data_IF_268640974127
#
_entry.id   IF_268640974127
#
_cell.length_a   1.000
_cell.length_b   1.000
_cell.length_c   1.000
_cell.angle_alpha   90.00
_cell.angle_beta   90.00
_cell.angle_gamma   90.00
#
_symmetry.space_group_name_H-M   'P 1'
#
loop_
_entity.id
_entity.type
_entity.pdbx_description
1 polymer ?
#
# COMPACT_ATOMS: atom_id res chain seq x y z
N UNK A 1 21.88 0.80 -7.85
CA UNK A 1 20.41 1.52 -7.36
C UNK A 1 19.96 1.22 -8.55
N UNK A 2 19.20 -0.17 -7.83
CA UNK A 2 18.04 -0.55 -8.25
C UNK A 2 16.40 0.08 -8.00
N UNK A 3 15.96 0.56 -9.45
CA UNK A 3 14.41 1.26 -9.34
C UNK A 3 13.63 -0.32 -8.98
N UNK A 4 12.65 0.30 -7.97
CA UNK A 4 11.60 -0.93 -7.77
C UNK A 4 10.63 -0.50 -8.91
N UNK A 5 10.11 -1.72 -9.74
CA UNK A 5 9.55 -1.50 -10.64
C UNK A 5 8.12 -1.79 -10.94
N UNK A 6 7.56 -0.40 -9.83
CA UNK A 6 6.11 0.34 -10.22
C UNK A 6 6.07 1.05 -10.89
N UNK A 7 5.98 0.38 -12.45
CA UNK A 7 5.65 2.12 -13.63
C UNK A 7 4.81 2.99 -12.92
N UNK A 8 5.44 4.31 -13.37
CA UNK A 8 4.91 5.34 -12.55
C UNK A 8 3.01 5.36 -13.74
N UNK A 9 3.00 4.50 -13.98
CA UNK A 9 1.51 4.25 -15.02
C UNK A 9 0.97 2.94 -14.48
N UNK A 10 -0.08 2.99 -13.62
CA UNK A 10 -0.86 1.93 -13.61
C UNK A 10 -2.30 1.84 -14.38
N UNK A 11 -2.93 1.07 -15.05
CA UNK A 11 -4.06 0.63 -15.75
C UNK A 11 -4.68 -0.07 -14.51
N UNK A 12 -5.42 0.47 -13.76
CA UNK A 12 -6.35 -0.65 -12.62
C UNK A 12 -7.42 -1.01 -13.53
N UNK A 13 -8.13 -2.18 -13.24
CA UNK A 13 -9.29 -2.39 -14.27
C UNK A 13 -10.24 -2.74 -12.67
N UNK A 14 -11.08 -2.68 -11.94
CA UNK A 14 -11.89 -2.98 -11.05
C UNK A 14 -13.33 -3.79 -11.91
N UNK A 15 -13.86 -4.90 -11.30
CA UNK A 15 -14.91 -4.99 -11.41
C UNK A 15 -15.88 -5.64 -10.06
N UNK A 16 -16.89 -4.88 -9.92
CA UNK A 16 -17.61 -5.00 -8.40
C UNK A 16 -18.03 -6.02 -8.17
N UNK A 17 -18.34 -6.79 -6.86
CA UNK A 17 -18.37 -8.03 -6.79
C UNK A 17 -19.84 -8.46 -7.02
N UNK A 18 -20.75 -6.91 -6.88
CA UNK A 18 -22.06 -7.58 -6.92
C UNK A 18 -22.56 -6.76 -8.07
N UNK A 19 -21.72 -6.46 -9.32
CA UNK A 19 -22.22 -5.72 -10.54
C UNK A 19 -20.71 -6.19 -11.20
N UNK A 20 -20.85 -7.76 -11.44
CA UNK A 20 -20.12 -8.62 -12.49
C UNK A 20 -19.82 -7.98 -13.91
N UNK A 21 -20.72 -7.46 -14.68
CA UNK A 21 -20.76 -6.86 -15.54
C UNK A 21 -20.35 -5.59 -16.02
N UNK A 22 -20.48 -4.66 -14.87
CA UNK A 22 -19.44 -3.40 -15.00
C UNK A 22 -17.56 -3.71 -15.22
N UNK A 23 -17.28 -3.01 -15.71
CA UNK A 23 -15.37 -2.44 -15.73
C UNK A 23 -15.47 -0.88 -15.47
N UNK A 24 -14.61 -0.78 -14.03
CA UNK A 24 -14.34 0.37 -14.06
C UNK A 24 -12.57 0.12 -14.24
N UNK A 25 -13.05 1.41 -15.65
CA UNK A 25 -10.86 1.17 -15.89
C UNK A 25 -10.48 2.53 -15.05
N UNK A 26 -9.50 3.00 -14.35
CA UNK A 26 -8.27 3.88 -14.04
C UNK A 26 -7.03 3.77 -14.63
N UNK A 27 -6.76 4.87 -15.24
CA UNK A 27 -5.23 5.19 -15.19
C UNK A 27 -5.00 6.13 -13.92
N UNK A 28 -3.61 5.54 -13.53
CA UNK A 28 -2.92 6.46 -12.27
C UNK A 28 -2.03 6.75 -12.89
N UNK A 29 -1.62 8.02 -12.21
CA UNK A 29 0.03 8.67 -12.70
C UNK A 29 0.48 8.71 -11.48
N UNK A 30 1.56 8.06 -11.31
CA UNK A 30 2.49 8.56 -10.01
C UNK A 30 3.50 9.74 -10.27
N UNK A 31 3.41 10.59 -9.46
CA UNK A 31 4.32 12.00 -9.93
C UNK A 31 5.24 12.32 -8.76
N UNK A 32 6.63 12.07 -8.97
CA UNK A 32 7.37 12.67 -7.99
C UNK A 32 6.79 14.31 -7.17
N UNK A 33 6.79 14.28 -5.53
CA UNK A 33 6.33 15.51 -5.09
C UNK A 33 7.64 16.40 -5.06
N UNK A 34 7.54 17.92 -5.94
CA UNK A 34 8.66 18.47 -6.40
C UNK A 34 9.44 19.17 -4.25
N UNK A 35 10.16 18.93 -3.75
CA UNK A 35 10.83 19.25 -2.70
C UNK A 35 10.75 18.26 -1.74
N UNK A 36 10.33 16.73 -1.77
CA UNK A 36 10.48 15.84 -1.33
C UNK A 36 10.87 15.16 -1.94
N UNK A 37 11.96 14.20 -1.37
CA UNK A 37 12.63 12.95 -1.57
C UNK A 37 11.79 11.92 -1.57
N UNK A 38 11.23 10.62 -2.19
CA UNK A 38 10.60 9.49 -1.40
C UNK A 38 9.25 9.74 -1.21
N UNK A 39 8.72 10.78 -1.95
CA UNK A 39 7.08 11.64 -1.83
C UNK A 39 6.63 10.84 -3.24
N UNK A 40 5.30 10.65 -3.39
CA UNK A 40 4.52 10.73 -4.93
C UNK A 40 3.03 10.90 -4.49
N UNK A 41 2.31 12.01 -5.68
CA UNK A 41 0.96 11.81 -5.90
C UNK A 41 0.86 10.63 -6.83
N UNK A 42 -0.14 9.75 -6.83
CA UNK A 42 -0.68 8.79 -7.03
C UNK A 42 -2.40 9.53 -7.54
N UNK A 43 -2.17 9.94 -8.64
CA UNK A 43 -3.64 10.47 -9.31
C UNK A 43 -4.59 9.98 -10.02
N UNK A 44 -5.70 9.01 -9.96
CA UNK A 44 -6.15 8.33 -10.40
C UNK A 44 -6.97 9.32 -11.72
N UNK A 45 -7.50 8.75 -13.03
CA UNK A 45 -8.38 9.20 -13.76
C UNK A 45 -9.56 8.73 -13.73
N UNK A 46 -10.75 8.92 -14.18
CA UNK A 46 -12.41 8.14 -14.41
C UNK A 46 -12.98 8.38 -13.39
N UNK A 47 -13.34 7.24 -13.19
CA UNK A 47 -14.65 6.72 -12.27
C UNK A 47 -13.43 6.38 -10.91
N UNK A 48 -12.33 6.70 -10.70
CA UNK A 48 -11.82 6.30 -9.64
C UNK A 48 -10.90 7.77 -9.43
N UNK A 49 -10.81 8.30 -9.74
CA UNK A 49 -10.41 9.85 -9.51
C UNK A 49 -10.51 10.38 -8.36
N UNK A 50 -11.22 9.99 -7.38
CA UNK A 50 -11.70 10.32 -5.62
C UNK A 50 -10.81 9.08 -4.92
N UNK A 51 -10.35 8.28 -5.28
CA UNK A 51 -9.11 7.15 -4.52
C UNK A 51 -7.41 7.75 -4.82
N UNK A 52 -7.47 9.26 -5.46
CA UNK A 52 -6.12 9.69 -5.40
C UNK A 52 -5.52 9.59 -4.14
N UNK A 53 -4.27 9.69 -3.90
CA UNK A 53 -3.08 10.02 -2.51
C UNK A 53 -2.24 10.64 -2.78
N UNK A 54 -1.33 10.88 -1.84
CA UNK A 54 -0.07 10.93 -1.48
C UNK A 54 0.49 9.44 -1.14
N UNK A 55 1.78 8.99 -1.68
CA UNK A 55 2.32 8.07 -1.02
C UNK A 55 3.67 8.56 -0.50
N UNK A 56 4.14 7.81 0.35
CA UNK A 56 5.82 8.17 0.89
C UNK A 56 6.11 6.87 0.99
N UNK A 57 7.60 6.75 0.83
CA UNK A 57 8.37 5.65 1.14
C UNK A 57 9.15 6.11 2.37
N UNK A 58 8.83 5.16 3.54
CA UNK A 58 9.50 5.86 4.70
C UNK A 58 10.23 4.90 5.33
N UNK A 59 10.73 3.56 4.49
CA UNK A 59 11.84 2.53 4.45
C UNK A 59 11.93 1.37 3.98
N UNK A 60 12.89 0.92 3.52
CA UNK A 60 13.03 -0.45 2.94
C UNK A 60 14.34 -0.87 3.43
N UNK A 61 14.20 -2.50 2.97
CA UNK A 61 15.55 -3.07 3.40
C UNK A 61 15.22 -5.07 3.04
N UNK A 62 15.73 -5.89 3.49
CA UNK A 62 15.50 -7.25 3.91
C UNK A 62 15.69 -7.75 5.13
N UNK A 63 14.88 -8.58 5.34
CA UNK A 63 15.18 -9.27 6.60
C UNK A 63 16.27 -10.60 6.56
N UNK A 64 16.44 -11.58 7.76
CA UNK A 64 17.50 -12.20 7.84
C UNK A 64 17.44 -13.33 6.64
N UNK A 65 16.28 -13.74 6.03
CA UNK A 65 16.39 -14.68 4.91
C UNK A 65 16.14 -13.94 3.73
N UNK A 66 16.85 -12.85 3.32
CA UNK A 66 16.91 -12.16 2.44
C UNK A 66 15.44 -12.12 1.52
N UNK A 67 14.83 -11.84 2.58
CA UNK A 67 13.45 -11.23 2.27
C UNK A 67 13.00 -9.34 2.20
N UNK A 68 12.95 -9.36 0.68
CA UNK A 68 12.74 -7.66 0.58
C UNK A 68 11.37 -7.68 0.83
N UNK A 69 11.59 -6.01 1.76
CA UNK A 69 10.51 -5.30 2.19
C UNK A 69 10.51 -3.44 1.84
N UNK A 70 9.29 -3.27 2.31
CA UNK A 70 9.35 -1.57 2.04
C UNK A 70 8.21 -1.33 2.42
N UNK A 71 8.38 0.11 4.01
CA UNK A 71 7.45 0.51 4.23
C UNK A 71 6.63 1.64 3.36
N UNK A 72 5.34 1.83 3.35
CA UNK A 72 4.64 3.10 2.80
C UNK A 72 3.94 3.79 3.59
N UNK A 73 3.42 4.82 3.86
CA UNK A 73 2.47 5.74 3.99
C UNK A 73 1.26 6.42 2.92
N UNK A 74 0.56 5.91 3.06
CA UNK A 74 -0.28 6.92 1.88
C UNK A 74 -2.26 7.60 3.13
N UNK A 75 -1.96 8.71 2.12
CA UNK A 75 -2.74 9.92 2.72
C UNK A 75 -3.79 10.39 1.51
N UNK A 76 -5.03 10.38 1.70
CA UNK A 76 -6.09 11.08 0.63
C UNK A 76 -5.88 12.59 0.48
N UNK A 77 -6.38 12.96 -0.89
CA UNK A 77 -6.03 14.29 -1.31
C UNK A 77 -6.96 15.34 -0.35
N UNK A 78 -6.66 16.58 -0.02
CA UNK A 78 -7.36 17.45 0.11
C UNK A 78 -8.79 17.36 -0.05
N UNK A 79 -10.09 17.22 -0.06
CA UNK A 79 -11.11 17.22 -0.75
C UNK A 79 -11.68 15.79 -1.73
N UNK A 80 -10.51 14.99 -1.16
CA UNK A 80 -11.35 13.68 -1.83
C UNK A 80 -12.70 13.36 -0.68
N UNK A 81 -13.62 13.18 -1.60
CA UNK A 81 -15.04 12.71 -0.99
C UNK A 81 -15.19 11.35 -0.33
N UNK A 82 -14.17 10.72 -0.74
CA UNK A 82 -14.38 8.87 -0.07
C UNK A 82 -12.62 7.85 0.02
N UNK A 83 -12.20 9.10 0.10
CA UNK A 83 -10.66 8.42 -0.04
C UNK A 83 -10.68 7.77 1.40
N UNK A 84 -9.50 6.38 0.86
CA UNK A 84 -8.84 5.41 1.94
C UNK A 84 -8.68 6.37 3.56
N UNK A 85 -9.29 6.40 4.11
CA UNK A 85 -7.97 6.63 5.39
C UNK A 85 -6.83 6.66 5.41
N UNK A 86 -6.22 7.37 5.71
CA UNK A 86 -4.50 7.09 5.85
C UNK A 86 -3.76 5.62 6.36
N UNK A 87 -2.72 5.51 6.01
CA UNK A 87 -2.37 3.74 6.10
C UNK A 87 -1.13 3.75 5.77
N UNK A 88 -0.61 3.04 6.85
CA UNK A 88 1.03 2.36 6.53
C UNK A 88 1.12 1.03 6.67
N UNK A 89 1.66 0.72 5.64
CA UNK A 89 1.67 -0.74 5.18
C UNK A 89 3.53 -1.49 5.11
N UNK A 90 3.37 -2.36 5.29
CA UNK A 90 4.32 -2.91 5.47
C UNK A 90 4.54 -4.12 4.13
N UNK A 91 5.30 -3.76 2.70
CA UNK A 91 5.04 -4.70 2.01
C UNK A 91 6.26 -5.50 1.36
N UNK A 92 5.92 -6.50 1.44
CA UNK A 92 7.06 -7.87 0.49
C UNK A 92 6.63 -8.45 -0.70
N UNK A 93 7.25 -8.95 -1.41
CA UNK A 93 7.53 -10.01 -2.73
C UNK A 93 7.35 -11.64 -2.40
N UNK A 94 8.14 -11.33 -0.63
CA UNK A 94 8.08 -12.57 -0.54
C UNK A 94 6.84 -13.05 0.05
N UNK A 95 6.25 -14.36 -0.09
CA UNK A 95 5.14 -14.88 0.20
C UNK A 95 4.61 -14.89 1.60
N UNK A 96 5.75 -15.32 2.20
CA UNK A 96 5.75 -15.19 3.86
C UNK A 96 5.71 -14.00 4.39
N UNK A 97 6.34 -12.89 3.72
CA UNK A 97 6.44 -11.80 4.25
C UNK A 97 8.03 -11.48 4.57
N UNK A 98 8.62 -10.23 5.73
CA UNK A 98 9.53 -10.18 6.40
C UNK A 98 9.05 -11.46 7.56
N UNK A 99 10.32 -11.79 8.17
CA UNK A 99 10.45 -12.40 9.20
C UNK A 99 9.99 -11.14 10.69
N UNK A 100 8.73 -12.18 11.21
CA UNK A 100 8.13 -11.46 13.14
C UNK A 100 9.27 -10.55 13.18
N UNK A 101 10.84 -11.10 13.90
CA UNK A 101 11.26 -10.22 14.16
C UNK A 101 11.62 -8.79 13.48
N UNK A 102 11.87 -8.34 12.12
CA UNK A 102 11.79 -7.59 11.09
C UNK A 102 10.74 -6.70 11.47
N UNK A 103 9.14 -7.55 11.46
CA UNK A 103 7.93 -6.47 11.36
C UNK A 103 8.24 -5.96 12.82
N UNK A 104 8.48 -6.45 13.70
CA UNK A 104 8.34 -5.95 14.92
C UNK A 104 9.47 -4.46 14.77
N UNK A 105 10.81 -4.98 14.73
CA UNK A 105 11.70 -3.72 14.64
C UNK A 105 11.31 -2.33 13.98
N UNK A 106 10.30 -2.71 12.70
CA UNK A 106 9.67 -1.98 11.66
C UNK A 106 9.06 -0.57 12.71
N UNK A 107 7.81 -1.58 13.30
CA UNK A 107 6.59 -1.02 13.62
C UNK A 107 7.54 -0.27 15.30
N UNK A 108 8.46 -0.96 16.16
CA UNK A 108 8.98 -0.17 17.33
C UNK A 108 9.94 0.88 16.45
N UNK A 109 10.56 0.80 15.10
CA UNK A 109 11.09 2.79 14.24
C UNK A 109 10.28 3.57 14.48
N UNK A 110 9.15 3.13 13.47
CA UNK A 110 8.03 3.88 13.22
C UNK A 110 7.04 4.17 14.60
N UNK A 111 7.20 3.53 15.52
CA UNK A 111 6.88 4.61 16.77
C UNK A 111 7.58 5.48 17.46
N UNK A 112 8.91 4.90 17.43
CA UNK A 112 10.21 6.08 17.95
C UNK A 112 10.57 7.40 16.99
N UNK A 113 9.90 7.28 15.67
CA UNK A 113 9.26 8.73 14.89
C UNK A 113 9.22 10.13 15.69
N UNK A 114 7.92 9.22 16.63
CA UNK A 114 7.68 10.26 17.60
C UNK A 114 6.43 11.40 17.24
N UNK A 115 5.77 11.18 16.23
CA UNK A 115 4.87 11.31 15.39
C UNK A 115 3.40 10.67 16.01
N UNK A 116 2.67 10.88 16.63
CA UNK A 116 0.95 10.48 17.34
C UNK A 116 0.63 9.99 16.52
N UNK A 117 0.09 10.61 15.52
CA UNK A 117 -0.85 9.34 14.25
C UNK A 117 -0.58 8.55 13.78
N UNK A 118 1.03 8.68 13.24
CA UNK A 118 1.92 7.08 12.84
C UNK A 118 1.80 6.12 14.11
N UNK A 119 2.07 6.50 14.89
CA UNK A 119 1.92 5.32 16.19
C UNK A 119 1.04 5.27 16.40
N UNK A 120 -0.56 5.80 16.32
CA UNK A 120 -1.71 5.28 16.07
C UNK A 120 -2.14 4.28 14.60
N UNK A 121 -1.59 4.33 13.45
CA UNK A 121 -1.94 3.97 12.30
C UNK A 121 -0.47 2.77 12.86
N UNK A 122 0.38 2.76 12.66
CA UNK A 122 0.75 1.76 13.56
C UNK A 122 0.68 0.66 14.60
N UNK A 123 0.16 1.22 15.37
CA UNK A 123 -0.78 0.08 16.48
C UNK A 123 -1.84 -0.61 15.92
N UNK A 124 -2.23 -0.55 14.71
CA UNK A 124 -3.46 -1.32 14.25
C UNK A 124 -2.80 -1.65 13.27
N UNK A 125 -1.88 -2.16 12.69
CA UNK A 125 -1.38 -2.53 12.33
C UNK A 125 -1.68 -4.14 12.09
N UNK A 126 -1.95 -5.00 10.84
CA UNK A 126 -2.20 -6.46 11.10
C UNK A 126 -2.13 -7.20 9.34
N UNK A 127 -1.32 -8.20 9.50
CA UNK A 127 -1.33 -8.81 8.38
C UNK A 127 -2.71 -9.38 7.81
N UNK A 128 -2.40 -8.29 6.27
CA UNK A 128 -3.71 -9.41 5.69
C UNK A 128 -3.69 -10.70 5.03
N UNK A 129 -5.15 -11.13 5.25
CA UNK A 129 -5.34 -12.43 4.87
C UNK A 129 -4.93 -12.63 3.66
N UNK A 130 -3.86 -13.56 2.98
CA UNK A 130 -3.99 -14.23 1.70
C UNK A 130 -4.77 -15.15 1.85
N UNK A 131 -5.42 -15.30 0.66
CA UNK A 131 -6.83 -16.49 0.27
C UNK A 131 -6.03 -16.98 -0.45
N UNK A 132 -6.37 -18.29 -0.44
CA UNK A 132 -6.04 -19.77 -1.08
C UNK A 132 -4.76 -19.94 -1.60
N UNK A 133 -3.88 -21.09 -1.81
CA UNK A 133 -3.25 -21.49 -2.35
C UNK A 133 -3.52 -22.09 -3.64
N UNK A 134 -4.63 -22.46 -3.81
CA UNK A 134 -5.01 -23.37 -4.46
C UNK A 134 -6.25 -23.05 -5.45
N UNK A 135 -6.89 -21.76 -4.99
CA UNK A 135 -8.09 -21.12 -5.66
C UNK A 135 -7.21 -20.23 -6.35
N UNK A 136 -7.54 -20.26 -8.09
CA UNK A 136 -7.04 -19.73 -9.34
C UNK A 136 -8.30 -18.37 -8.78
N UNK A 137 -7.34 -16.89 -8.36
CA UNK A 137 -7.25 -16.06 -8.89
C UNK A 137 -6.22 -14.86 -7.76
N UNK A 138 -5.02 -15.19 -7.76
CA UNK A 138 -3.89 -14.29 -6.58
C UNK A 138 -4.58 -12.39 -6.86
N UNK A 139 -5.07 -11.64 -5.49
CA UNK A 139 -5.79 -10.60 -5.85
C UNK A 139 -4.51 -9.67 -5.32
N UNK A 140 -2.81 -10.32 -4.70
CA UNK A 140 -1.95 -9.50 -4.18
C UNK A 140 -0.74 -10.79 -4.46
N UNK A 141 0.02 -10.28 -5.32
CA UNK A 141 1.44 -10.94 -5.58
C UNK A 141 2.36 -10.76 -4.35
N UNK A 142 2.09 -9.81 -3.36
CA UNK A 142 2.47 -9.33 -2.01
C UNK A 142 2.38 -10.26 -0.70
N UNK A 143 2.91 -10.08 -0.26
CA UNK A 143 2.72 -9.99 1.80
C UNK A 143 2.50 -8.83 2.38
N UNK A 144 1.50 -8.37 2.85
CA UNK A 144 1.06 -7.23 3.36
C UNK A 144 0.76 -7.04 4.82
N UNK A 145 1.53 -6.38 5.88
CA UNK A 145 1.03 -5.76 6.74
C UNK A 145 0.30 -4.42 6.65
N UNK A 146 -0.75 -4.27 7.17
CA UNK A 146 -1.74 -2.82 7.55
C UNK A 146 -2.19 -2.38 8.20
N UNK A 147 -2.68 -0.99 8.62
CA UNK A 147 -3.58 -1.06 9.43
C UNK A 147 -5.07 -0.90 8.81
N UNK A 148 -5.47 -0.84 7.91
CA UNK A 148 -6.98 -0.85 6.90
C UNK A 148 -6.95 -2.54 6.83
N UNK A 149 -8.50 -2.61 5.90
CA UNK A 149 -8.47 -3.69 5.30
C UNK A 149 -8.73 -3.67 3.88
N UNK A 150 -7.79 -3.94 2.91
CA UNK A 150 -7.18 -3.74 1.70
C UNK A 150 -8.26 -3.96 0.89
N UNK A 151 -9.59 -4.38 1.58
CA UNK A 151 -10.87 -4.45 0.48
C UNK A 151 -12.11 -4.10 1.15
N UNK A 152 -12.28 -2.88 1.84
CA UNK A 152 -13.49 -2.12 1.58
C UNK A 152 -14.37 -2.45 0.62
N UNK A 153 -15.11 -3.32 -0.24
CA UNK A 153 -15.82 -3.66 -0.81
C UNK A 153 -16.01 -2.67 -2.01
N UNK A 154 -15.55 -2.35 -3.23
CA UNK A 154 -16.44 -2.37 -4.42
C UNK A 154 -17.35 -3.45 -5.06
#
# INVERSE_FOLDING_TARGET
MEFWPCSNQELVSLTPINQPERIYTAFGIDSPIAGLDDAWLCQCTGHLSHISDHVAFLAWGSDSHEVDWVVLYSAPLPGATVGLPAQVAIMSRGRPGPDDATVKEIKDALCAAGDVELTKLVGNMRPLLQEDPQGGRPTCEYNVVQNVDSLTRF
#
